data_IF_171402441623
#
_entry.id   IF_171402441623
#
_cell.length_a   1.000
_cell.length_b   1.000
_cell.length_c   1.000
_cell.angle_alpha   90.00
_cell.angle_beta   90.00
_cell.angle_gamma   90.00
#
_symmetry.space_group_name_H-M   'P 1'
#
loop_
_entity.id
_entity.type
_entity.pdbx_description
1 polymer ?
#
# COMPACT_ATOMS: atom_id res chain seq x y z
N UNK A 1 1.28 8.44 -22.08
CA UNK A 1 1.85 9.61 -21.26
C UNK A 1 2.30 9.30 -20.14
N UNK A 2 2.84 9.67 -18.88
CA UNK A 2 2.68 9.57 -17.76
C UNK A 2 2.44 10.77 -17.45
N UNK A 3 1.51 11.17 -16.83
CA UNK A 3 0.58 12.63 -16.35
C UNK A 3 1.74 13.19 -15.44
N UNK A 4 2.62 12.77 -14.15
CA UNK A 4 3.48 13.49 -13.87
C UNK A 4 5.00 13.82 -14.37
N UNK A 5 5.55 12.57 -15.11
CA UNK A 5 6.84 12.59 -15.75
C UNK A 5 7.15 13.49 -17.00
N UNK A 6 5.69 13.87 -17.80
CA UNK A 6 5.35 14.14 -19.00
C UNK A 6 5.94 13.15 -20.11
N UNK A 7 6.43 11.90 -19.64
CA UNK A 7 7.57 10.77 -20.70
C UNK A 7 6.52 9.76 -21.00
N UNK A 8 7.06 9.35 -22.49
CA UNK A 8 6.07 8.19 -22.97
C UNK A 8 6.90 7.36 -21.84
N UNK A 9 6.07 6.09 -21.15
CA UNK A 9 6.48 4.90 -20.62
C UNK A 9 5.29 3.92 -20.93
N UNK A 10 6.05 2.53 -20.85
CA UNK A 10 5.61 1.60 -21.04
C UNK A 10 4.41 1.00 -19.86
N UNK A 11 3.44 1.07 -20.21
CA UNK A 11 2.12 0.59 -19.16
C UNK A 11 1.65 -0.80 -19.32
N UNK A 12 1.37 -1.40 -18.23
CA UNK A 12 0.45 -2.71 -17.94
C UNK A 12 -1.32 -2.28 -18.32
N UNK A 13 -1.50 -3.46 -18.07
CA UNK A 13 -3.00 -3.27 -18.53
C UNK A 13 -3.12 -4.42 -17.71
N UNK A 14 -3.75 -4.02 -16.12
CA UNK A 14 -4.88 -4.88 -15.64
C UNK A 14 -6.40 -5.16 -16.11
N UNK A 15 -6.46 -6.21 -16.02
CA UNK A 15 -7.94 -6.74 -16.52
C UNK A 15 -8.69 -7.61 -15.17
N UNK A 16 -9.52 -6.72 -14.80
CA UNK A 16 -10.63 -8.11 -14.00
C UNK A 16 -12.01 -8.37 -15.01
N UNK A 17 -12.10 -9.53 -14.58
CA UNK A 17 -13.42 -10.13 -15.91
C UNK A 17 -13.85 -11.17 -15.17
N UNK A 18 -15.34 -10.59 -14.50
CA UNK A 18 -16.44 -11.21 -13.84
C UNK A 18 -16.35 -12.61 -14.86
N UNK A 19 -16.57 -14.04 -14.29
CA UNK A 19 -16.35 -15.32 -14.67
C UNK A 19 -17.58 -15.89 -14.73
N UNK A 20 -18.74 -15.55 -14.94
CA UNK A 20 -19.91 -15.43 -15.25
C UNK A 20 -20.56 -14.76 -16.11
N UNK A 21 -20.36 -13.26 -16.30
CA UNK A 21 -21.25 -12.43 -16.79
C UNK A 21 -19.94 -12.01 -18.45
N UNK A 22 -18.36 -12.35 -18.26
CA UNK A 22 -17.25 -11.69 -18.86
C UNK A 22 -17.60 -10.31 -18.95
N UNK A 23 -18.51 -9.40 -18.22
CA UNK A 23 -17.92 -8.19 -18.06
C UNK A 23 -16.43 -7.76 -17.30
N UNK A 24 -16.02 -6.63 -17.95
CA UNK A 24 -14.28 -6.76 -17.46
C UNK A 24 -14.32 -5.33 -16.84
N UNK A 25 -13.57 -5.25 -15.85
CA UNK A 25 -12.81 -3.47 -15.49
C UNK A 25 -11.17 -3.96 -15.92
N UNK A 26 -10.70 -2.72 -16.09
CA UNK A 26 -9.56 -2.36 -17.24
C UNK A 26 -9.16 -1.16 -16.51
N UNK A 27 -7.81 -1.37 -16.28
CA UNK A 27 -7.23 0.10 -16.04
C UNK A 27 -5.41 -0.19 -16.41
N UNK A 28 -5.15 1.06 -16.75
CA UNK A 28 -3.49 0.89 -17.44
C UNK A 28 -2.67 1.76 -16.21
N UNK A 29 -1.23 0.87 -15.81
CA UNK A 29 -0.56 1.64 -14.77
C UNK A 29 0.99 1.49 -15.38
N UNK A 30 1.88 1.90 -14.54
CA UNK A 30 2.83 1.71 -14.54
C UNK A 30 4.26 1.18 -14.15
N UNK A 31 3.56 0.53 -13.07
CA UNK A 31 3.69 -0.48 -12.53
C UNK A 31 3.14 -2.14 -11.72
N UNK A 32 3.80 -2.49 -11.13
CA UNK A 32 3.25 -3.84 -10.20
C UNK A 32 3.26 -3.96 -9.04
N UNK A 33 3.59 -2.70 -8.46
CA UNK A 33 4.15 -2.80 -6.45
C UNK A 33 3.04 -3.24 -6.10
N UNK A 34 2.68 -4.11 -4.94
CA UNK A 34 1.83 -4.52 -4.36
C UNK A 34 0.46 -2.93 -3.70
N UNK A 35 0.89 -1.68 -3.65
CA UNK A 35 0.17 -0.67 -3.18
C UNK A 35 -0.69 -0.52 -4.86
N UNK A 36 -0.06 -0.57 -5.71
CA UNK A 36 -0.80 -0.31 -7.37
C UNK A 36 -2.03 -1.60 -7.02
N UNK A 37 -1.19 -3.29 -6.89
CA UNK A 37 -2.39 -3.90 -7.01
C UNK A 37 -3.74 -4.11 -6.34
N UNK A 38 -3.64 -3.27 -4.81
CA UNK A 38 -4.55 -3.41 -4.18
C UNK A 38 -5.72 -2.17 -4.70
N UNK A 39 -4.78 -1.07 -5.19
CA UNK A 39 -5.34 -0.34 -5.30
C UNK A 39 -6.59 -0.36 -6.98
N UNK A 40 -5.95 -0.96 -7.58
CA UNK A 40 -6.57 -1.93 -9.08
C UNK A 40 -7.72 -2.55 -8.49
N UNK A 41 -8.03 -3.63 -7.53
CA UNK A 41 -9.06 -4.47 -7.04
C UNK A 41 -9.89 -3.42 -6.18
N UNK A 42 -9.76 -2.26 -5.58
CA UNK A 42 -10.63 -1.18 -5.48
C UNK A 42 -11.41 -0.56 -6.51
N UNK A 43 -10.59 -0.18 -7.15
CA UNK A 43 -11.33 0.17 -8.65
C UNK A 43 -11.86 -0.41 -9.38
N UNK A 44 -11.51 -2.06 -9.41
CA UNK A 44 -12.42 -2.89 -10.15
C UNK A 44 -13.56 -3.40 -9.40
N UNK A 45 -13.73 -2.87 -8.19
CA UNK A 45 -14.75 -3.78 -7.49
C UNK A 45 -15.37 -2.15 -7.01
N UNK A 46 -15.01 -0.83 -6.99
CA UNK A 46 -16.09 0.04 -6.98
C UNK A 46 -16.76 0.14 -8.50
N UNK A 47 -15.95 -0.16 -9.46
CA UNK A 47 -16.32 0.24 -11.34
C UNK A 47 -17.84 -1.22 -11.39
N UNK A 48 -17.45 -2.37 -10.59
CA UNK A 48 -18.34 -3.25 -10.53
C UNK A 48 -19.85 -3.16 -9.67
N UNK A 49 -19.58 -2.22 -8.38
CA UNK A 49 -20.62 -1.84 -7.64
C UNK A 49 -20.35 -3.04 -6.20
N UNK A 50 -19.90 -4.15 -6.50
CA UNK A 50 -19.93 -5.64 -5.68
C UNK A 50 -18.99 -6.09 -5.80
N UNK A 51 -18.59 -6.60 -4.78
CA UNK A 51 -17.06 -7.51 -4.94
C UNK A 51 -17.34 -9.04 -4.82
N UNK A 52 -16.57 -9.46 -6.40
CA UNK A 52 -16.59 -10.93 -6.59
C UNK A 52 -16.16 -11.73 -5.04
N UNK A 53 -17.29 -12.94 -4.54
CA UNK A 53 -16.95 -14.20 -3.83
C UNK A 53 -15.28 -14.79 -3.73
N UNK A 54 -14.84 -14.40 -4.96
CA UNK A 54 -13.50 -15.18 -5.62
C UNK A 54 -12.85 -14.96 -6.01
N UNK A 55 -11.64 -14.83 -6.13
CA UNK A 55 -10.63 -13.62 -7.01
C UNK A 55 -9.64 -14.56 -7.41
N UNK A 56 -9.21 -15.28 -8.70
CA UNK A 56 -8.97 -16.14 -9.08
C UNK A 56 -7.70 -15.24 -9.84
N UNK A 57 -6.20 -15.80 -8.84
CA UNK A 57 -4.97 -14.77 -9.40
C UNK A 57 -4.16 -16.09 -10.25
N UNK A 58 -4.10 -15.00 -11.83
CA UNK A 58 -3.50 -16.04 -12.91
C UNK A 58 -1.83 -15.88 -12.79
N UNK A 59 -1.52 -17.01 -13.01
CA UNK A 59 0.14 -17.07 -12.18
C UNK A 59 1.39 -16.54 -13.43
N UNK A 60 0.59 -16.02 -14.33
CA UNK A 60 1.36 -15.40 -16.30
C UNK A 60 1.83 -13.85 -16.02
N UNK A 61 3.04 -13.68 -15.29
CA UNK A 61 3.51 -13.04 -15.59
C UNK A 61 3.56 -11.83 -14.72
N UNK A 62 2.66 -11.20 -13.81
CA UNK A 62 3.05 -10.60 -13.12
C UNK A 62 3.93 -10.61 -11.76
N UNK A 63 5.07 -10.26 -11.59
CA UNK A 63 5.75 -10.16 -10.27
C UNK A 63 5.17 -10.15 -9.02
N UNK A 64 3.93 -9.06 -8.81
CA UNK A 64 2.90 -9.57 -7.95
C UNK A 64 2.45 -10.64 -7.70
N UNK A 65 1.60 -11.24 -8.56
CA UNK A 65 0.94 -12.56 -8.40
C UNK A 65 1.66 -13.47 -7.64
N UNK A 66 2.73 -13.92 -8.32
CA UNK A 66 4.11 -15.01 -7.97
C UNK A 66 4.06 -14.32 -6.24
N UNK A 67 4.37 -13.07 -6.13
CA UNK A 67 4.70 -12.87 -4.94
C UNK A 67 3.63 -12.69 -3.81
N UNK A 68 2.19 -12.50 -3.82
CA UNK A 68 1.20 -13.26 -3.22
C UNK A 68 1.22 -14.37 -2.68
N UNK A 69 1.82 -15.68 -3.44
CA UNK A 69 1.83 -17.19 -2.88
C UNK A 69 2.99 -17.20 -2.30
N UNK A 70 4.60 -16.73 -2.81
CA UNK A 70 6.07 -16.80 -2.28
C UNK A 70 6.30 -15.68 -1.15
N UNK A 71 5.99 -14.82 -0.74
CA UNK A 71 6.23 -13.32 -0.11
C UNK A 71 5.34 -13.23 1.05
N UNK A 72 5.63 -13.67 2.29
CA UNK A 72 4.74 -14.07 3.28
C UNK A 72 4.44 -12.47 3.93
N UNK A 73 4.95 -11.11 3.47
CA UNK A 73 4.62 -9.47 3.29
C UNK A 73 3.34 -9.52 2.66
N UNK A 74 3.87 -10.01 1.68
CA UNK A 74 2.97 -9.64 0.35
C UNK A 74 1.13 -10.47 0.75
N UNK A 75 1.11 -11.31 0.73
CA UNK A 75 0.26 -12.61 1.60
C UNK A 75 -0.40 -12.19 2.86
N UNK A 76 0.42 -11.23 3.52
CA UNK A 76 -0.09 -11.12 4.90
C UNK A 76 -1.20 -9.63 4.50
N UNK A 77 -0.22 -8.54 3.32
CA UNK A 77 -1.06 -7.33 3.10
C UNK A 77 -2.65 -7.29 2.08
N UNK A 78 -2.18 -8.71 1.19
CA UNK A 78 -3.12 -8.81 0.14
C UNK A 78 -3.92 -9.90 0.68
N UNK A 79 -3.79 -10.67 1.88
CA UNK A 79 -5.27 -11.09 2.47
C UNK A 79 -6.08 -10.31 3.16
N UNK A 80 -5.47 -8.97 3.91
CA UNK A 80 -6.07 -8.19 4.75
C UNK A 80 -7.27 -7.58 4.08
N UNK A 81 -6.99 -7.42 2.88
CA UNK A 81 -7.32 -6.58 1.86
C UNK A 81 -8.46 -7.28 1.28
N UNK A 82 -8.31 -9.06 1.51
CA UNK A 82 -9.07 -9.72 1.13
C UNK A 82 -10.64 -10.02 1.91
N UNK A 83 -9.68 -9.65 3.13
CA UNK A 83 -10.56 -10.09 4.74
C UNK A 83 -11.97 -8.86 4.83
N UNK A 84 -11.22 -7.56 4.04
CA UNK A 84 -11.77 -6.31 4.76
C UNK A 84 -13.01 -6.50 2.95
N UNK A 85 -12.71 -6.91 2.31
CA UNK A 85 -13.99 -7.08 0.91
C UNK A 85 -14.82 -7.70 1.25
N UNK A 86 -14.08 -9.39 1.96
CA UNK A 86 -14.84 -10.71 1.92
C UNK A 86 -15.03 -11.35 1.15
N UNK A 87 -13.55 -11.37 -0.19
CA UNK A 87 -12.88 -12.23 -0.97
C UNK A 87 -12.31 -13.13 -0.85
N UNK A 88 -12.79 -14.48 -1.68
CA UNK A 88 -11.39 -15.91 -1.23
C UNK A 88 -10.07 -15.51 -2.25
N UNK A 89 -9.33 -15.72 -1.79
CA UNK A 89 -7.97 -15.62 -2.74
C UNK A 89 -7.72 -16.83 -3.38
N UNK A 90 -7.71 -17.22 -4.60
CA UNK A 90 -7.39 -18.33 -5.16
C UNK A 90 -6.49 -18.81 -6.00
N UNK A 91 -5.55 -19.41 -5.97
CA UNK A 91 -4.60 -19.68 -6.79
C UNK A 91 -5.12 -20.59 -8.05
N UNK A 92 -4.32 -20.10 -9.05
CA UNK A 92 -4.78 -20.73 -10.76
C UNK A 92 -3.96 -22.03 -10.44
N UNK A 93 -4.94 -23.06 -10.35
CA UNK A 93 -4.35 -24.76 -10.72
C UNK A 93 -3.47 -24.99 -12.08
N UNK A 94 -2.37 -25.33 -11.33
CA UNK A 94 -1.35 -25.47 -12.87
C UNK A 94 -1.74 -26.35 -13.74
N UNK A 95 -1.82 -25.79 -14.91
CA UNK A 95 -2.52 -26.25 -16.27
C UNK A 95 -3.83 -26.93 -15.92
N UNK A 96 -4.51 -25.84 -15.92
CA UNK A 96 -6.41 -25.40 -16.11
C UNK A 96 -6.38 -24.35 -17.32
N UNK A 97 -6.37 -24.77 -18.30
CA UNK A 97 -6.39 -23.85 -19.39
C UNK A 97 -7.64 -22.97 -19.74
N UNK A 98 -8.52 -23.46 -19.34
CA UNK A 98 -10.40 -23.24 -18.99
C UNK A 98 -9.93 -21.47 -18.32
N UNK A 99 -9.19 -21.69 -17.19
CA UNK A 99 -9.45 -20.42 -16.15
C UNK A 99 -8.36 -19.40 -16.80
N UNK A 100 -7.15 -19.65 -17.34
CA UNK A 100 -5.94 -19.04 -17.84
C UNK A 100 -7.38 -18.12 -19.46
N UNK A 101 -7.72 -18.84 -20.11
CA UNK A 101 -8.15 -18.78 -21.36
C UNK A 101 -9.23 -17.44 -21.48
N UNK A 102 -9.85 -17.10 -20.05
CA UNK A 102 -10.61 -16.43 -19.91
C UNK A 102 -10.11 -14.63 -19.89
N UNK A 103 -8.99 -14.88 -19.30
CA UNK A 103 -8.12 -13.62 -18.69
C UNK A 103 -7.28 -13.48 -20.18
N UNK A 104 -6.64 -14.48 -20.32
CA UNK A 104 -5.51 -13.95 -21.66
C UNK A 104 -6.00 -13.81 -22.81
N UNK A 105 -6.49 -14.61 -23.30
CA UNK A 105 -7.31 -15.16 -24.67
C UNK A 105 -8.89 -14.38 -24.87
N UNK A 106 -9.13 -14.14 -23.27
CA UNK A 106 -10.81 -13.46 -23.56
C UNK A 106 -10.19 -11.71 -23.17
N UNK A 107 -9.86 -11.54 -22.54
CA UNK A 107 -9.80 -10.01 -21.74
C UNK A 107 -8.43 -8.98 -22.34
N UNK A 108 -7.58 -9.62 -21.78
CA UNK A 108 -6.19 -8.64 -22.52
C UNK A 108 -6.07 -8.73 -23.97
N UNK A 109 -5.98 -10.10 -24.47
CA UNK A 109 -6.11 -9.70 -25.99
C UNK A 109 -7.13 -9.10 -26.92
N UNK A 110 -8.52 -8.95 -26.37
CA UNK A 110 -9.17 -8.39 -26.47
C UNK A 110 -9.36 -6.74 -26.58
N UNK A 111 -8.87 -6.32 -25.23
CA UNK A 111 -8.80 -5.10 -25.04
C UNK A 111 -7.52 -4.48 -25.68
N UNK A 112 -6.31 -5.44 -26.61
CA UNK A 112 -5.39 -4.81 -27.29
C UNK A 112 -5.40 -4.82 -28.56
N UNK A 113 -6.66 -5.87 -28.96
CA UNK A 113 -7.12 -5.85 -30.15
C UNK A 113 -8.20 -4.87 -30.75
N UNK A 114 -9.20 -4.36 -29.85
CA UNK A 114 -10.24 -3.49 -30.25
C UNK A 114 -10.57 -2.16 -29.47
N UNK A 115 -9.66 -2.33 -28.12
CA UNK A 115 -9.79 -1.04 -27.78
C UNK A 115 -8.36 -0.05 -27.58
N UNK A 116 -7.20 -0.90 -27.71
CA UNK A 116 -5.50 0.26 -28.23
C UNK A 116 -5.37 0.01 -29.77
N UNK A 117 -6.07 -1.05 -30.32
CA UNK A 117 -5.92 -1.15 -32.09
C UNK A 117 -5.81 0.47 -32.85
N UNK A 118 -5.04 0.99 -33.05
CA UNK A 118 -4.97 2.02 -33.92
C UNK A 118 -5.59 3.61 -33.23
N UNK A 119 -5.14 3.38 -31.79
CA UNK A 119 -5.50 4.53 -30.86
C UNK A 119 -3.69 5.50 -30.90
N UNK A 120 -4.24 6.42 -31.16
CA UNK A 120 -2.82 7.25 -31.49
C UNK A 120 -2.66 7.16 -29.52
N UNK A 121 -1.44 7.77 -29.57
CA UNK A 121 -0.65 7.80 -27.94
C UNK A 121 -1.32 8.99 -27.02
N UNK A 122 -1.58 8.84 -25.81
CA UNK A 122 -2.29 9.53 -25.17
C UNK A 122 -1.96 9.29 -23.65
N UNK A 123 -2.75 10.30 -22.87
CA UNK A 123 -1.78 10.27 -21.51
C UNK A 123 -2.75 9.01 -20.54
N UNK A 124 -1.98 8.20 -19.95
CA UNK A 124 -2.59 7.42 -18.90
C UNK A 124 -3.95 7.85 -18.17
N UNK A 125 -4.13 8.69 -17.76
CA UNK A 125 -4.96 9.65 -17.47
C UNK A 125 -6.62 9.13 -18.27
N UNK A 126 -6.59 9.77 -19.63
CA UNK A 126 -7.15 9.62 -20.63
C UNK A 126 -7.76 8.09 -21.24
N UNK A 127 -6.64 7.58 -21.30
CA UNK A 127 -6.60 6.15 -21.77
C UNK A 127 -7.44 5.52 -20.50
N UNK A 128 -7.35 6.11 -19.50
CA UNK A 128 -8.09 5.01 -17.86
C UNK A 128 -9.49 5.29 -18.39
N UNK A 129 -9.47 6.87 -18.70
CA UNK A 129 -10.75 7.25 -18.85
C UNK A 129 -12.03 6.68 -19.58
N UNK A 130 -10.85 6.87 -21.04
CA UNK A 130 -11.72 6.14 -21.78
C UNK A 130 -12.33 4.81 -21.89
N UNK A 131 -11.26 4.05 -21.41
CA UNK A 131 -11.19 2.55 -21.10
C UNK A 131 -12.76 2.26 -20.43
N UNK A 132 -12.46 2.69 -19.66
CA UNK A 132 -13.86 2.85 -18.75
C UNK A 132 -15.09 2.76 -19.78
N UNK A 133 -15.09 3.81 -20.47
CA UNK A 133 -16.37 4.13 -21.37
C UNK A 133 -16.46 3.36 -22.10
N UNK A 134 -15.44 2.48 -22.52
CA UNK A 134 -15.27 1.61 -23.29
C UNK A 134 -15.73 -0.02 -22.87
N UNK A 135 -15.60 -0.19 -21.59
CA UNK A 135 -15.91 -1.00 -20.94
C UNK A 135 -17.56 -1.52 -20.66
N UNK A 136 -18.12 -0.51 -20.49
CA UNK A 136 -19.57 -0.08 -20.25
C UNK A 136 -20.32 -0.01 -21.45
N UNK A 137 -19.41 0.75 -22.70
CA UNK A 137 -20.66 0.77 -23.53
C UNK A 137 -20.21 -0.27 -25.28
N UNK A 138 -18.66 -0.69 -25.49
CA UNK A 138 -18.21 -1.48 -26.25
C UNK A 138 -18.30 -2.87 -25.96
N UNK A 139 -17.69 -3.02 -25.33
CA UNK A 139 -16.70 -4.49 -24.48
C UNK A 139 -18.33 -5.12 -23.61
N UNK A 140 -18.83 -3.73 -22.85
CA UNK A 140 -19.98 -4.31 -22.17
C UNK A 140 -21.53 -4.92 -22.73
N UNK A 141 -21.41 -4.19 -24.18
CA UNK A 141 -22.55 -4.77 -24.87
C UNK A 141 -22.35 -5.53 -25.83
N UNK A 142 -21.03 -5.88 -26.64
CA UNK A 142 -20.67 -6.43 -27.41
C UNK A 142 -21.50 -7.74 -27.64
N UNK A 143 -21.82 -8.54 -28.30
CA UNK A 143 -22.61 -10.10 -28.21
C UNK A 143 -21.33 -10.60 -28.00
N UNK A 144 -20.99 -11.68 -26.82
CA UNK A 144 -19.61 -12.40 -26.54
C UNK A 144 -19.96 -13.81 -26.96
N UNK A 145 -18.45 -14.23 -27.97
CA UNK A 145 -18.70 -15.24 -28.76
C UNK A 145 -18.51 -16.41 -27.71
N UNK A 146 -18.57 -16.83 -26.53
CA UNK A 146 -19.00 -17.83 -25.83
C UNK A 146 -20.48 -17.56 -25.08
N UNK A 147 -20.79 -16.70 -24.57
CA UNK A 147 -22.29 -16.33 -23.69
C UNK A 147 -23.43 -16.45 -24.53
N UNK A 148 -22.78 -15.50 -26.09
CA UNK A 148 -23.56 -15.25 -26.64
C UNK A 148 -24.82 -13.69 -26.50
N UNK A 149 -24.47 -13.11 -25.64
CA UNK A 149 -25.22 -11.98 -24.62
C UNK A 149 -23.81 -11.12 -24.41
N UNK A 150 -24.83 -9.65 -24.51
CA UNK A 150 -24.35 -8.71 -23.71
C UNK A 150 -23.86 -8.93 -22.83
N UNK A 151 -22.03 -8.49 -21.89
CA UNK A 151 -21.58 -8.67 -20.89
C UNK A 151 -22.10 -8.37 -19.32
N UNK A 152 -22.29 -6.87 -20.28
CA UNK A 152 -23.31 -5.98 -19.18
C UNK A 152 -24.81 -5.80 -18.59
N UNK A 153 -25.39 -6.40 -19.61
CA UNK A 153 -26.75 -7.11 -19.35
C UNK A 153 -26.78 -8.11 -18.53
N UNK A 154 -26.07 -9.49 -19.27
CA UNK A 154 -25.75 -10.29 -18.48
C UNK A 154 -25.26 -9.99 -16.54
N UNK A 155 -24.83 -9.24 -16.44
CA UNK A 155 -24.15 -8.80 -15.37
C UNK A 155 -25.37 -8.20 -14.32
N UNK A 156 -25.94 -7.34 -14.75
CA UNK A 156 -27.03 -6.99 -14.09
C UNK A 156 -28.53 -7.55 -13.44
N UNK A 157 -28.42 -8.34 -14.84
CA UNK A 157 -29.48 -9.83 -14.89
C UNK A 157 -29.15 -10.98 -14.29
N UNK A 158 -28.05 -11.42 -13.82
CA UNK A 158 -28.04 -12.31 -12.85
C UNK A 158 -26.71 -12.78 -12.25
N UNK A 159 -25.81 -11.66 -12.23
CA UNK A 159 -24.30 -12.34 -11.69
C UNK A 159 -24.37 -11.17 -10.53
N UNK A 160 -24.69 -9.98 -10.64
CA UNK A 160 -24.70 -8.93 -9.62
C UNK A 160 -25.10 -9.27 -8.06
N UNK A 161 -26.42 -9.78 -8.19
CA UNK A 161 -27.00 -10.23 -7.07
C UNK A 161 -26.20 -11.11 -6.47
N UNK A 162 -25.54 -12.15 -6.91
CA UNK A 162 -24.63 -13.28 -6.41
C UNK A 162 -23.42 -12.35 -6.08
N UNK A 163 -23.18 -11.44 -5.81
CA UNK A 163 -21.48 -10.66 -5.39
C UNK A 163 -21.68 -9.89 -4.06
N UNK A 164 -20.84 -9.99 -3.33
CA UNK A 164 -21.26 -9.15 -1.99
C UNK A 164 -21.01 -7.97 -2.02
N UNK A 165 -21.97 -6.90 -1.43
CA UNK A 165 -21.63 -5.61 -1.18
C UNK A 165 -20.91 -5.47 -1.11
N UNK A 166 -20.36 -3.81 -1.71
CA UNK A 166 -19.14 -3.02 -1.38
C UNK A 166 -19.42 -2.82 -0.24
N UNK A 167 -18.48 -2.63 0.66
CA UNK A 167 -17.85 -2.13 2.21
C UNK A 167 -18.19 -0.82 1.98
N UNK A 168 -18.91 0.08 3.14
CA UNK A 168 -19.06 1.63 2.69
C UNK A 168 -17.83 2.53 3.18
N UNK A 169 -16.16 1.75 3.29
CA UNK A 169 -14.86 2.43 3.80
C UNK A 169 -14.09 1.36 2.26
N UNK A 170 -13.73 2.37 1.79
CA UNK A 170 -12.81 1.35 0.89
C UNK A 170 -11.81 0.92 1.92
N UNK A 171 -10.98 -0.15 1.77
CA UNK A 171 -10.32 -0.55 2.02
C UNK A 171 -8.71 0.74 2.37
N UNK A 172 -8.10 0.93 3.27
CA UNK A 172 -7.15 1.24 4.16
C UNK A 172 -5.67 0.59 3.48
N UNK A 173 -5.01 1.04 2.58
CA UNK A 173 -3.90 0.44 1.99
C UNK A 173 -2.83 -0.08 2.90
N UNK A 174 -3.06 -1.07 3.97
CA UNK A 174 -1.99 -1.04 4.56
C UNK A 174 -0.58 -2.15 4.47
N UNK A 175 0.57 -1.62 4.47
CA UNK A 175 1.26 -2.61 4.09
C UNK A 175 2.49 -3.22 4.99
N UNK A 176 2.23 -4.28 5.00
CA UNK A 176 3.31 -5.00 6.12
C UNK A 176 4.84 -5.18 5.84
N UNK A 177 5.47 -4.64 6.79
CA UNK A 177 6.92 -4.66 6.69
C UNK A 177 7.52 -5.11 7.72
N UNK A 178 8.86 -5.98 8.00
CA UNK A 178 9.49 -6.14 9.09
C UNK A 178 10.50 -5.63 9.03
N UNK A 179 10.74 -4.51 10.49
CA UNK A 179 11.66 -3.45 10.69
C UNK A 179 12.43 -4.45 12.22
N UNK A 180 13.92 -3.81 12.64
CA UNK A 180 14.39 -4.17 13.46
C UNK A 180 14.30 -3.07 14.72
N UNK A 181 13.97 -3.00 15.43
CA UNK A 181 13.55 -1.65 16.61
C UNK A 181 14.94 -1.86 17.02
N UNK A 182 15.73 -0.16 16.81
CA UNK A 182 16.97 -0.05 17.01
C UNK A 182 17.30 0.81 18.46
N UNK A 183 19.00 0.69 18.62
CA UNK A 183 19.04 1.01 19.85
C UNK A 183 18.77 2.23 20.60
N UNK A 184 18.27 3.47 19.62
CA UNK A 184 17.57 4.37 19.86
C UNK A 184 15.90 4.34 20.41
N UNK A 185 15.55 2.99 20.10
CA UNK A 185 13.92 2.65 20.20
C UNK A 185 13.26 2.93 19.25
N UNK A 186 13.94 3.39 17.85
CA UNK A 186 13.01 3.37 16.49
C UNK A 186 12.87 2.61 15.72
N UNK A 187 12.03 2.37 14.73
CA UNK A 187 11.82 1.38 13.71
C UNK A 187 12.01 2.40 12.14
N UNK A 188 12.42 2.02 11.62
CA UNK A 188 12.56 2.63 10.44
C UNK A 188 11.49 2.28 9.33
N UNK A 189 10.16 3.17 8.93
CA UNK A 189 9.61 3.15 8.24
C UNK A 189 9.20 3.69 6.89
N UNK A 190 9.29 3.55 5.28
CA UNK A 190 9.12 4.75 4.23
C UNK A 190 10.06 5.95 4.82
N UNK A 191 11.59 5.92 4.97
CA UNK A 191 12.35 6.88 5.46
C UNK A 191 11.70 7.60 6.81
N UNK A 192 10.63 7.54 7.78
CA UNK A 192 10.20 7.83 8.79
C UNK A 192 10.51 7.57 9.93
N UNK A 193 10.35 7.52 11.12
CA UNK A 193 11.51 7.32 12.76
C UNK A 193 9.68 6.82 13.34
N UNK A 194 9.43 5.58 13.91
CA UNK A 194 7.95 5.01 14.72
C UNK A 194 9.27 4.95 15.89
N UNK A 195 8.17 5.22 17.18
CA UNK A 195 9.19 4.89 18.94
C UNK A 195 8.41 3.53 18.86
N UNK A 196 9.26 2.77 19.51
CA UNK A 196 8.88 1.22 20.06
C UNK A 196 9.32 1.08 21.17
N UNK A 197 8.34 0.34 22.55
CA UNK A 197 9.06 0.36 23.80
C UNK A 197 10.29 -0.27 23.95
N UNK A 198 11.27 0.57 24.79
CA UNK A 198 12.88 0.01 25.05
C UNK A 198 12.87 -1.16 25.37
N UNK A 199 12.37 -2.13 25.87
CA UNK A 199 12.13 -3.39 26.17
C UNK A 199 12.18 -4.35 25.03
N UNK A 200 12.10 -4.28 23.93
CA UNK A 200 12.06 -4.42 22.45
C UNK A 200 13.23 -4.20 21.45
N UNK A 201 14.15 -3.35 22.45
CA UNK A 201 15.36 -2.98 21.86
C UNK A 201 16.13 -4.57 21.07
N UNK A 202 16.48 -3.98 19.82
CA UNK A 202 16.62 -5.28 19.32
C UNK A 202 16.04 -6.40 17.98
N UNK A 203 14.97 -6.61 18.60
CA UNK A 203 13.77 -7.35 18.25
C UNK A 203 13.51 -7.14 16.60
N UNK A 204 12.97 -7.90 16.30
CA UNK A 204 12.22 -7.77 14.88
C UNK A 204 10.78 -7.32 15.20
N UNK A 205 10.25 -6.77 14.51
CA UNK A 205 8.60 -6.15 15.13
C UNK A 205 8.13 -5.74 13.65
N UNK A 206 7.09 -5.89 13.25
CA UNK A 206 6.41 -5.98 12.28
C UNK A 206 5.17 -4.86 12.51
N UNK A 207 5.63 -3.85 11.24
CA UNK A 207 5.44 -2.39 10.87
C UNK A 207 4.13 -2.71 9.67
N UNK A 208 2.75 -2.45 10.55
CA UNK A 208 1.18 -2.09 9.58
C UNK A 208 1.50 -0.99 9.50
N UNK A 209 1.63 -0.61 7.59
CA UNK A 209 1.72 1.08 7.61
C UNK A 209 0.37 1.64 6.59
N UNK A 210 -0.97 2.26 6.96
CA UNK A 210 -2.10 2.07 6.60
C UNK A 210 -2.16 3.56 6.24
N UNK A 211 -3.27 4.42 5.73
CA UNK A 211 -2.95 5.40 5.04
C UNK A 211 -2.39 6.78 6.16
N UNK A 212 -3.36 6.68 7.50
CA UNK A 212 -3.36 7.58 8.78
C UNK A 212 -2.70 7.25 10.07
N UNK A 213 -1.93 6.04 10.01
CA UNK A 213 -1.90 5.75 11.05
C UNK A 213 -0.36 3.76 10.67
N UNK A 214 0.21 4.29 11.52
CA UNK A 214 1.54 3.19 11.71
C UNK A 214 1.44 2.58 12.74
N UNK A 215 1.14 1.13 12.62
CA UNK A 215 0.85 -0.01 13.58
C UNK A 215 1.97 -0.78 13.75
N UNK A 216 2.86 -1.10 15.02
CA UNK A 216 3.78 -1.69 15.19
C UNK A 216 3.55 -3.14 16.17
N UNK A 217 3.71 -4.59 16.03
CA UNK A 217 3.71 -5.72 16.37
C UNK A 217 4.71 -6.53 17.15
N UNK A 218 4.48 -6.77 17.77
CA UNK A 218 5.13 -8.33 18.24
C UNK A 218 5.58 -9.17 16.89
N UNK A 219 6.94 -10.29 16.99
CA UNK A 219 6.65 -11.67 16.37
C UNK A 219 5.20 -12.36 16.33
N UNK A 220 5.06 -12.40 17.28
CA UNK A 220 3.36 -13.18 17.64
C UNK A 220 1.83 -12.01 17.14
N UNK A 221 2.25 -10.97 16.88
CA UNK A 221 1.65 -10.14 16.26
C UNK A 221 0.71 -9.40 17.81
N UNK A 222 1.06 -8.99 18.35
CA UNK A 222 0.75 -8.45 19.44
C UNK A 222 0.84 -7.51 19.12
N UNK A 223 0.04 -5.98 19.66
CA UNK A 223 0.40 -4.38 19.17
C UNK A 223 0.97 -3.98 20.37
N UNK A 224 2.02 -3.59 20.29
CA UNK A 224 2.83 -2.87 20.95
C UNK A 224 3.15 -1.04 21.02
N UNK A 225 2.71 -0.04 19.81
CA UNK A 225 2.28 1.10 19.01
C UNK A 225 1.26 1.06 18.23
N UNK A 226 0.98 2.80 18.26
CA UNK A 226 0.34 3.11 17.05
C UNK A 226 0.37 4.76 17.39
N UNK A 227 0.95 4.77 15.72
CA UNK A 227 1.44 6.15 15.61
C UNK A 227 0.57 7.18 14.42
N UNK A 228 0.40 7.91 14.50
CA UNK A 228 0.08 8.42 13.14
C UNK A 228 0.67 8.61 12.11
N UNK A 229 0.63 8.66 10.61
CA UNK A 229 1.61 8.54 9.66
C UNK A 229 2.04 9.57 9.70
N UNK A 230 3.85 9.25 9.54
CA UNK A 230 4.44 10.52 9.29
C UNK A 230 4.02 11.52 7.74
N UNK A 231 4.49 13.04 7.62
CA UNK A 231 3.57 13.52 6.50
C UNK A 231 5.16 13.68 5.92
N UNK A 232 6.34 13.59 6.28
CA UNK A 232 7.83 13.93 5.33
C UNK A 232 8.73 12.67 6.15
N UNK A 233 9.61 12.30 5.11
CA UNK A 233 10.86 11.62 5.30
C UNK A 233 11.78 12.40 6.30
N UNK A 234 12.36 11.41 7.49
CA UNK A 234 12.94 12.02 8.60
C UNK A 234 12.16 12.49 9.66
N UNK A 235 10.73 12.57 9.86
CA UNK A 235 9.80 12.19 10.75
C UNK A 235 10.30 11.37 11.81
N UNK A 236 10.24 12.31 13.30
CA UNK A 236 10.24 11.10 14.36
C UNK A 236 8.92 11.50 15.31
N UNK A 237 8.58 10.12 15.15
CA UNK A 237 6.95 10.06 16.11
C UNK A 237 7.45 9.15 17.22
N UNK A 238 7.42 9.93 18.63
CA UNK A 238 7.82 9.49 19.52
C UNK A 238 6.51 9.19 20.47
N UNK A 239 6.88 8.06 21.25
CA UNK A 239 5.72 8.11 22.44
C UNK A 239 7.09 8.01 23.83
N UNK A 240 6.65 9.00 24.98
CA UNK A 240 7.34 9.39 25.90
C UNK A 240 7.42 7.86 26.59
N UNK A 241 6.09 6.95 26.89
CA UNK A 241 6.49 5.61 27.43
C UNK A 241 7.81 4.43 26.72
N UNK A 242 8.06 5.23 25.24
CA UNK A 242 8.94 4.33 24.76
C UNK A 242 10.21 3.86 25.29
N UNK A 243 10.81 5.30 25.73
CA UNK A 243 11.73 5.22 26.44
C UNK A 243 12.57 4.68 27.26
N UNK A 244 13.96 4.21 28.04
CA UNK A 244 14.36 3.61 28.95
C UNK A 244 13.85 4.73 29.90
N UNK A 245 13.24 4.37 31.50
CA UNK A 245 13.27 4.81 32.44
C UNK A 245 14.48 5.98 32.92
N UNK A 246 15.65 5.17 32.91
CA UNK A 246 16.74 6.32 32.96
C UNK A 246 17.33 7.26 31.78
N UNK A 247 16.68 7.38 30.30
CA UNK A 247 16.47 7.96 29.53
C UNK A 247 15.31 9.08 29.41
N UNK A 248 14.22 8.94 29.99
CA UNK A 248 13.15 9.34 30.18
C UNK A 248 13.49 11.15 30.75
N UNK A 249 14.37 10.94 31.99
CA UNK A 249 14.56 12.51 32.26
C UNK A 249 15.97 13.36 31.17
N UNK A 250 16.08 12.47 30.16
CA UNK A 250 17.11 13.13 29.21
C UNK A 250 16.40 13.85 28.69
N UNK A 251 15.24 13.46 28.22
CA UNK A 251 13.63 14.24 27.74
C UNK A 251 13.45 15.64 28.03
N UNK A 252 13.71 15.75 29.19
CA UNK A 252 13.40 16.85 30.54
C UNK A 252 14.50 18.06 30.03
N UNK A 253 15.78 17.28 29.14
CA UNK A 253 16.66 18.30 29.22
C UNK A 253 16.94 19.53 27.74
N UNK A 254 15.63 19.81 27.74
CA UNK A 254 15.75 21.38 26.91
C UNK A 254 16.18 22.57 27.15
N UNK A 255 16.54 23.36 26.46
CA UNK A 255 17.41 24.44 26.91
C UNK A 255 16.52 25.42 27.94
N UNK A 256 15.20 25.27 27.62
CA UNK A 256 14.37 26.10 29.28
C UNK A 256 14.47 25.17 30.12
N UNK A 257 14.46 24.05 30.44
CA UNK A 257 14.24 23.43 31.64
C UNK A 257 16.02 22.87 32.61
N UNK A 258 17.00 22.94 31.74
CA UNK A 258 18.56 22.99 31.87
C UNK A 258 18.57 24.16 32.55
N UNK A 259 17.86 25.16 32.23
CA UNK A 259 18.27 27.28 32.49
C UNK A 259 17.14 26.68 33.83
N UNK A 260 16.25 26.16 33.98
CA UNK A 260 15.41 26.09 35.08
C UNK A 260 15.70 25.69 36.43
N UNK A 261 16.66 24.23 36.06
CA UNK A 261 16.92 23.88 37.57
C UNK A 261 18.49 24.68 37.60
N UNK A 262 19.24 25.04 37.19
CA UNK A 262 20.15 26.30 37.17
C UNK A 262 20.24 27.43 37.95
N UNK A 263 18.96 27.75 37.61
CA UNK A 263 18.80 28.71 38.53
C UNK A 263 17.91 28.57 39.92
N UNK A 264 17.47 26.98 40.67
CA UNK A 264 17.33 26.17 41.69
C UNK A 264 18.38 26.21 42.37
N UNK A 265 19.45 25.90 41.79
CA UNK A 265 20.46 25.48 42.51
C UNK A 265 21.54 27.21 42.73
N UNK A 266 21.60 27.97 42.02
CA UNK A 266 21.74 29.60 41.96
C UNK A 266 22.53 30.39 41.00
N UNK A 267 23.08 31.63 41.00
CA UNK A 267 23.55 32.19 40.14
C UNK A 267 24.62 31.90 39.68
N UNK A 268 25.36 31.12 39.96
CA UNK A 268 26.65 30.95 39.72
C UNK A 268 26.70 29.53 38.36
N UNK A 269 25.87 28.61 39.07
CA UNK A 269 25.48 27.79 38.02
C UNK A 269 24.65 27.88 36.77
N UNK A 270 23.74 29.00 36.87
CA UNK A 270 23.08 29.76 35.87
C UNK A 270 23.51 30.41 35.35
N UNK A 271 24.90 30.83 34.96
CA UNK A 271 25.76 31.72 34.23
C UNK A 271 26.65 30.48 33.79
N UNK A 272 27.08 29.72 34.14
CA UNK A 272 27.82 28.39 33.73
C UNK A 272 27.31 28.02 32.84
N UNK A 273 25.75 27.55 33.01
CA UNK A 273 24.86 26.82 31.94
C UNK A 273 24.01 27.90 30.89
N UNK A 274 24.22 28.81 31.24
CA UNK A 274 23.77 30.09 30.01
C UNK A 274 25.11 29.90 28.92
N UNK A 275 26.16 29.77 29.52
CA UNK A 275 27.44 30.20 28.99
C UNK A 275 27.27 28.60 27.92
N UNK A 276 27.67 27.66 28.28
CA UNK A 276 27.15 26.28 27.84
C UNK A 276 26.41 26.01 26.52
N UNK A 277 25.03 26.87 26.85
CA UNK A 277 23.80 26.27 25.87
C UNK A 277 23.91 27.81 24.91
N UNK A 278 25.11 28.50 24.93
CA UNK A 278 24.86 29.71 24.38
C UNK A 278 26.18 29.40 23.14
N UNK A 279 27.14 28.07 23.27
CA UNK A 279 28.31 27.26 22.66
C UNK A 279 27.15 27.13 21.57
N UNK A 280 27.32 27.79 20.22
CA UNK A 280 27.05 26.82 18.71
C UNK A 280 27.46 25.33 18.84
N UNK A 281 26.69 24.37 18.71
CA UNK A 281 27.33 22.88 18.65
C UNK A 281 27.89 22.65 17.33
N UNK A 282 29.16 22.93 17.42
CA UNK A 282 30.00 22.95 16.25
C UNK A 282 29.62 20.86 16.49
N UNK A 283 28.87 20.42 15.32
CA UNK A 283 28.73 19.08 15.06
C UNK A 283 30.08 18.97 14.74
N UNK A 284 31.14 18.29 14.81
CA UNK A 284 32.82 17.19 14.80
C UNK A 284 32.45 16.37 14.54
N UNK A 285 31.41 15.57 13.76
CA UNK A 285 31.64 14.96 13.22
C UNK A 285 32.70 14.21 12.06
N UNK A 286 33.63 13.99 12.39
CA UNK A 286 35.22 13.92 11.82
C UNK A 286 34.71 12.93 10.66
N UNK A 287 35.21 13.75 9.68
CA UNK A 287 35.90 13.12 8.28
C UNK A 287 37.24 12.15 8.78
N UNK A 288 36.56 10.93 8.39
CA UNK A 288 37.50 9.72 8.48
C UNK A 288 37.87 9.40 7.30
N UNK A 289 38.74 10.50 6.12
CA UNK A 289 38.62 10.30 4.71
C UNK A 289 40.56 9.18 5.72
N UNK A 290 40.25 8.37 5.18
CA UNK A 290 41.83 7.47 4.47
C UNK A 290 41.64 5.75 3.61
#
# INVERSE_FOLDING_TARGET
MDPTTGQLRKAWAFVMTLAYSRHQDVEFVFDQTLPTWITLHRNAFAFFGDVPQRIVLDHLKAGITRACFDDPLVQATYRECAEHYGFLIAPCAPRTPEHNGKVEQGGVHYVKRNFLAGRALTTSLQANADVRTWCHTVAGMRNHGTTHDPPLLRFHAHEQAALHPLPASPYDLAIWKRAKLHRDCYVVFEQAYYSAPFRLIGQQLWVRGGSQDVRLYTSDYLLVATHTRAQRPGDRLRHPDHLPPAKAPDVLWTRTTCQALAAEVGPATTDLVQTLLADPTIDRHAMIDT
#
